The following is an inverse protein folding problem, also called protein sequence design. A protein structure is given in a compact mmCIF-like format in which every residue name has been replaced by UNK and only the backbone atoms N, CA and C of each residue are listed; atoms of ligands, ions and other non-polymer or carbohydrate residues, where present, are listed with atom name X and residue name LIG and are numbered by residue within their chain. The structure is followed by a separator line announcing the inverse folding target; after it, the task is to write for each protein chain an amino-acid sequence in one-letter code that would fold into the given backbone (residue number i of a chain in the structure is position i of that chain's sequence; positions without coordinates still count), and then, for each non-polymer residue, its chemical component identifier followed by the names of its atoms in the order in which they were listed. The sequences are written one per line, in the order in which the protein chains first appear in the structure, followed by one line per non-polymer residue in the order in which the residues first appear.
data_IF_935506307748
#
_entry.id   IF_935506307748
#
_cell.length_a   1.000
_cell.length_b   1.000
_cell.length_c   1.000
_cell.angle_alpha   90.00
_cell.angle_beta   90.00
_cell.angle_gamma   90.00
#
_symmetry.space_group_name_H-M   'P 1'
#
loop_
_entity.id
_entity.type
_entity.pdbx_description
1 polymer ?
#
# COMPACT_ATOMS: atom_id res chain seq x y z
N UNK A 1 -17.06 27.71 31.69
CA UNK A 1 -15.65 27.60 30.95
C UNK A 1 -15.35 26.01 30.52
N UNK A 2 -14.85 26.40 29.51
CA UNK A 2 -14.52 24.80 28.72
C UNK A 2 -13.11 24.63 29.07
N UNK A 3 -13.26 23.20 29.22
CA UNK A 3 -11.58 22.70 29.82
C UNK A 3 -10.68 21.92 28.68
N UNK A 4 -9.77 22.96 27.75
CA UNK A 4 -8.91 22.14 26.99
C UNK A 4 -8.05 21.39 27.36
N UNK A 5 -8.35 19.90 27.10
CA UNK A 5 -7.50 18.68 27.18
C UNK A 5 -6.64 18.72 26.28
N UNK A 6 -5.33 18.91 26.90
CA UNK A 6 -4.10 18.92 26.26
C UNK A 6 -3.84 17.50 26.06
N UNK A 7 -4.17 17.23 24.79
CA UNK A 7 -3.70 15.44 24.42
C UNK A 7 -2.15 16.41 24.10
N UNK A 8 -1.60 14.88 24.81
CA UNK A 8 -0.29 15.09 24.55
C UNK A 8 -0.03 14.17 23.38
N UNK A 9 0.36 14.82 21.89
CA UNK A 9 1.27 15.31 21.00
C UNK A 9 2.24 14.23 20.96
N UNK A 10 1.48 12.81 21.19
CA UNK A 10 3.27 11.77 21.20
C UNK A 10 3.90 11.95 19.84
N UNK A 11 4.89 12.92 20.06
CA UNK A 11 5.79 13.01 18.79
C UNK A 11 6.67 11.39 18.74
N UNK A 12 5.94 10.52 18.21
CA UNK A 12 6.51 9.24 17.53
C UNK A 12 7.17 9.48 16.60
N UNK A 13 8.73 9.87 17.07
CA UNK A 13 9.84 10.46 16.15
C UNK A 13 10.48 8.74 16.20
N UNK A 14 9.89 8.20 15.04
CA UNK A 14 10.58 7.31 14.22
C UNK A 14 11.61 7.78 13.58
N UNK A 15 12.44 6.93 13.62
CA UNK A 15 14.10 7.49 13.26
C UNK A 15 14.32 7.22 11.78
N UNK A 16 14.18 8.53 11.62
CA UNK A 16 13.94 8.95 9.82
C UNK A 16 15.10 8.70 9.95
N UNK A 17 15.97 8.73 8.54
CA UNK A 17 17.59 9.14 8.07
C UNK A 17 17.10 9.88 6.51
N UNK A 18 16.02 10.36 6.46
CA UNK A 18 15.21 11.68 5.85
C UNK A 18 13.52 10.91 5.34
N UNK A 19 13.48 10.44 4.41
CA UNK A 19 12.36 10.04 3.97
C UNK A 19 11.86 8.27 4.31
N UNK A 20 13.38 7.39 4.46
CA UNK A 20 13.09 6.00 4.89
C UNK A 20 13.97 6.09 6.24
N UNK A 21 13.23 5.33 6.91
CA UNK A 21 13.01 4.51 8.07
C UNK A 21 14.87 3.97 8.04
N UNK A 22 15.58 3.88 9.54
CA UNK A 22 16.67 3.09 9.58
C UNK A 22 16.44 1.67 8.99
N UNK A 23 15.07 1.21 9.35
CA UNK A 23 15.11 -0.26 9.33
C UNK A 23 14.74 -0.84 7.64
N UNK A 24 14.18 0.42 6.88
CA UNK A 24 14.18 0.17 5.46
C UNK A 24 15.71 0.07 4.98
N UNK A 25 16.80 0.99 5.22
CA UNK A 25 18.12 0.94 4.99
C UNK A 25 18.38 -0.56 5.05
N UNK A 26 18.22 -1.36 6.36
CA UNK A 26 18.69 -2.59 6.45
C UNK A 26 18.31 -3.57 5.47
N UNK A 27 16.51 -3.83 5.64
CA UNK A 27 16.15 -4.01 4.50
C UNK A 27 16.83 -4.51 2.78
N UNK A 28 17.02 -3.32 2.67
CA UNK A 28 17.92 -2.63 1.00
C UNK A 28 19.05 -3.18 1.23
N UNK A 29 20.06 -3.22 2.29
CA UNK A 29 21.46 -4.30 2.15
C UNK A 29 21.17 -5.53 2.74
N UNK A 30 20.08 -6.23 3.31
CA UNK A 30 19.72 -7.44 2.91
C UNK A 30 19.48 -7.87 1.95
N UNK A 31 18.67 -7.39 0.67
CA UNK A 31 18.34 -7.79 -0.07
C UNK A 31 19.65 -7.86 -1.49
N UNK A 32 20.79 -7.46 -1.02
CA UNK A 32 21.56 -7.82 -1.98
C UNK A 32 21.97 -9.81 -1.62
N UNK A 33 22.01 -9.84 -0.37
CA UNK A 33 22.29 -11.32 -0.21
C UNK A 33 21.07 -12.05 -0.72
N UNK A 34 20.05 -12.00 -0.51
CA UNK A 34 19.15 -12.79 -1.37
C UNK A 34 19.35 -12.41 -2.92
N UNK A 35 19.82 -11.13 -3.30
CA UNK A 35 20.18 -11.65 -4.85
C UNK A 35 20.86 -12.43 -5.81
N UNK A 36 22.42 -12.27 -4.38
CA UNK A 36 23.54 -13.13 -4.74
C UNK A 36 22.95 -14.75 -4.61
N UNK A 37 22.15 -14.46 -3.55
CA UNK A 37 21.38 -16.31 -3.41
C UNK A 37 20.78 -16.65 -4.59
N UNK A 38 19.96 -16.00 -4.62
CA UNK A 38 19.01 -16.38 -6.16
C UNK A 38 19.85 -16.34 -7.60
N UNK A 39 20.95 -15.37 -7.55
CA UNK A 39 21.59 -15.24 -9.17
C UNK A 39 21.83 -16.76 -10.21
N UNK A 40 21.65 -18.32 -9.13
CA UNK A 40 22.17 -19.12 -9.78
C UNK A 40 20.66 -19.73 -10.90
N UNK A 41 19.46 -18.95 -10.87
CA UNK A 41 18.63 -19.04 -11.48
C UNK A 41 18.54 -18.48 -12.95
N UNK A 42 19.46 -17.39 -13.08
CA UNK A 42 19.56 -16.39 -14.02
C UNK A 42 20.71 -16.71 -14.81
N UNK A 43 20.25 -16.43 -16.19
CA UNK A 43 21.43 -16.36 -17.23
C UNK A 43 22.47 -15.72 -16.52
N UNK A 44 23.71 -16.19 -16.77
CA UNK A 44 25.42 -15.88 -15.95
C UNK A 44 25.34 -14.12 -16.76
N UNK A 45 25.01 -13.78 -18.23
CA UNK A 45 25.89 -12.27 -18.55
C UNK A 45 24.35 -11.61 -17.71
N UNK A 46 23.45 -12.05 -17.65
CA UNK A 46 22.02 -11.17 -16.50
C UNK A 46 22.26 -11.09 -15.03
N UNK A 47 23.53 -11.89 -14.23
CA UNK A 47 22.96 -12.13 -13.15
C UNK A 47 23.76 -10.77 -12.29
N UNK A 48 24.38 -9.96 -13.10
CA UNK A 48 25.08 -8.28 -12.39
C UNK A 48 23.79 -8.03 -12.33
N UNK A 49 23.31 -7.12 -13.49
CA UNK A 49 22.18 -6.50 -13.13
C UNK A 49 20.48 -6.97 -12.22
N UNK A 50 20.95 -8.61 -12.45
CA UNK A 50 20.11 -8.97 -11.55
C UNK A 50 20.10 -8.85 -10.19
N UNK A 51 21.18 -8.89 -9.82
CA UNK A 51 21.66 -8.96 -7.91
C UNK A 51 21.21 -7.24 -7.89
N UNK A 52 21.68 -6.65 -8.80
CA UNK A 52 21.57 -4.94 -8.45
C UNK A 52 19.85 -4.40 -8.48
N UNK A 53 19.27 -5.52 -9.73
CA UNK A 53 17.58 -4.76 -9.46
C UNK A 53 16.94 -5.28 -7.96
N UNK A 54 17.64 -6.29 -7.49
CA UNK A 54 16.90 -6.28 -5.88
C UNK A 54 16.80 -5.02 -4.63
N UNK A 55 18.04 -4.18 -4.67
CA UNK A 55 18.32 -3.12 -3.62
C UNK A 55 17.56 -2.37 -4.75
N UNK A 56 17.57 -1.97 -5.89
CA UNK A 56 17.14 -0.63 -6.47
C UNK A 56 15.31 -1.30 -6.17
N UNK A 57 14.98 -2.23 -7.20
CA UNK A 57 13.44 -2.05 -7.20
C UNK A 57 12.77 -2.07 -5.16
N UNK A 58 13.68 -2.61 -4.45
CA UNK A 58 12.91 -2.40 -2.99
C UNK A 58 13.35 -1.05 -2.49
N UNK A 59 14.20 -0.40 -3.33
CA UNK A 59 14.50 1.10 -2.75
C UNK A 59 13.13 1.87 -3.45
N UNK A 60 12.70 1.79 -4.25
CA UNK A 60 11.81 2.33 -4.65
C UNK A 60 10.63 1.46 -4.18
N UNK A 61 9.93 0.53 -3.88
CA UNK A 61 9.41 0.55 -3.23
C UNK A 61 8.85 0.92 -1.82
N UNK A 62 10.34 0.69 -0.82
CA UNK A 62 9.77 1.54 0.36
C UNK A 62 10.14 3.22 0.51
N UNK A 63 10.17 4.09 -0.91
CA UNK A 63 9.92 5.07 -1.45
C UNK A 63 8.73 5.64 -0.63
N UNK A 64 8.74 6.37 -0.24
CA UNK A 64 7.12 7.39 0.37
C UNK A 64 6.38 7.82 -1.27
N UNK A 65 4.75 7.63 -1.21
CA UNK A 65 4.16 7.51 -2.25
C UNK A 65 4.37 9.04 -2.73
N UNK A 66 4.44 9.99 -3.99
CA UNK A 66 4.30 11.27 -4.11
C UNK A 66 2.50 11.74 -4.31
N UNK A 67 1.97 10.47 -4.17
CA UNK A 67 0.37 10.60 -4.40
C UNK A 67 -0.57 10.50 -3.20
N UNK A 68 -0.04 9.32 -2.10
CA UNK A 68 -0.55 9.15 -1.14
C UNK A 68 0.50 9.52 0.22
N UNK A 69 0.18 10.56 1.21
CA UNK A 69 0.60 11.08 2.08
C UNK A 69 0.69 10.03 2.90
N UNK A 70 2.54 9.91 3.49
CA UNK A 70 2.31 9.02 4.89
C UNK A 70 2.06 7.19 4.37
N UNK A 71 2.02 7.16 2.89
CA UNK A 71 2.08 5.88 3.00
C UNK A 71 3.60 5.30 1.75
N UNK A 72 4.06 4.68 2.22
CA UNK A 72 5.15 3.78 0.74
C UNK A 72 4.47 3.08 -0.29
N UNK A 73 5.16 3.60 -1.27
CA UNK A 73 4.73 2.96 -2.58
C UNK A 73 4.21 1.45 -2.45
N UNK A 74 4.79 0.63 -1.36
CA UNK A 74 4.59 -0.68 -1.98
C UNK A 74 3.10 -0.88 -1.19
N UNK A 75 2.47 -0.12 -0.02
CA UNK A 75 1.50 -0.32 0.00
C UNK A 75 -0.04 0.26 -0.98
N UNK A 76 0.44 1.06 -1.41
CA UNK A 76 -0.01 1.92 -2.72
C UNK A 76 -0.60 0.61 -3.59
N UNK A 77 0.64 0.42 -4.08
CA UNK A 77 0.43 -0.92 -4.91
C UNK A 77 -0.36 -2.55 -4.71
N UNK A 78 -0.07 -2.62 -3.05
CA UNK A 78 -1.06 -3.80 -2.73
C UNK A 78 -2.19 -3.39 -2.68
N UNK A 79 -2.65 -1.56 -2.37
CA UNK A 79 -3.84 -1.47 -2.46
C UNK A 79 -4.71 -1.27 -3.79
N UNK A 80 -3.74 -1.07 -4.92
CA UNK A 80 -4.43 -0.91 -6.17
C UNK A 80 -4.71 -2.95 -6.49
N UNK A 81 -3.62 -3.51 -6.13
CA UNK A 81 -4.12 -4.88 -5.83
C UNK A 81 -5.08 -5.76 -5.38
N UNK A 82 -5.04 -5.13 -4.61
CA UNK A 82 -6.74 -5.47 -3.48
C UNK A 82 -7.96 -5.34 -3.70
N UNK A 83 -7.65 -3.96 -4.99
CA UNK A 83 -8.96 -3.38 -4.73
C UNK A 83 -9.91 -4.05 -5.38
N UNK A 84 -11.16 -4.42 -5.03
CA UNK A 84 -12.21 -5.02 -4.98
C UNK A 84 -12.57 -4.51 -6.78
N UNK A 85 -13.39 -5.40 -7.91
CA UNK A 85 -13.72 -5.15 -8.98
C UNK A 85 -15.14 -5.11 -8.73
N UNK A 86 -15.64 -5.57 -7.90
CA UNK A 86 -17.24 -4.72 -7.65
C UNK A 86 -17.59 -3.69 -8.07
N UNK A 87 -18.16 -3.52 -9.14
CA UNK A 87 -18.98 -2.37 -9.43
C UNK A 87 -20.28 -2.47 -8.88
N UNK A 88 -20.20 -1.19 -8.10
CA UNK A 88 -21.73 -1.38 -7.31
C UNK A 88 -22.68 -0.79 -8.71
N UNK A 89 -23.93 -1.90 -8.58
CA UNK A 89 -24.82 -1.23 -9.57
C UNK A 89 -25.59 -0.03 -8.27
N UNK A 90 -25.77 1.39 -9.03
CA UNK A 90 -26.83 2.16 -8.12
C UNK A 90 -27.70 1.60 -8.36
N UNK A 91 -28.30 1.29 -6.77
CA UNK A 91 -29.96 0.90 -6.90
C UNK A 91 -30.49 1.95 -7.48
N UNK A 92 -31.13 1.47 -7.88
CA UNK A 92 -32.75 2.30 -8.39
C UNK A 92 -33.62 2.09 -7.69
N UNK A 93 -33.75 3.48 -7.22
CA UNK A 93 -34.88 3.50 -5.82
C UNK A 93 -36.32 3.64 -6.55
N UNK A 94 -36.67 3.59 -7.85
CA UNK A 94 -38.23 3.91 -8.29
C UNK A 94 -38.53 2.48 -8.42
N UNK A 95 -37.36 1.08 -8.60
CA UNK A 95 -37.77 0.16 -8.83
C UNK A 95 -37.81 -0.70 -7.54
N UNK A 96 -37.77 -0.17 -6.68
CA UNK A 96 -37.53 -0.85 -5.31
C UNK A 96 -39.03 -0.65 -4.83
N UNK A 97 -39.53 1.05 -4.96
CA UNK A 97 -40.82 1.56 -4.45
C UNK A 97 -42.13 0.80 -5.16
N UNK A 98 -41.60 0.65 -6.59
CA UNK A 98 -42.70 -0.25 -7.22
C UNK A 98 -43.02 -1.42 -6.81
N UNK A 99 -41.84 -2.04 -6.33
CA UNK A 99 -41.58 -3.25 -5.91
C UNK A 99 -42.72 -3.68 -4.71
N UNK A 100 -42.74 -2.62 -3.94
CA UNK A 100 -43.19 -2.39 -2.19
C UNK A 100 -44.53 -2.09 -2.28
N UNK A 101 -45.03 -0.90 -3.43
CA UNK A 101 -46.93 -1.00 -3.99
C UNK A 101 -47.09 -1.91 -4.13
N UNK A 102 -47.03 -2.97 -5.47
CA UNK A 102 -47.11 -4.32 -5.88
C UNK A 102 -47.30 -5.35 -4.85
N UNK A 103 -46.49 -5.18 -3.97
CA UNK A 103 -46.72 -5.95 -2.72
C UNK A 103 -48.37 -5.93 -1.90
N UNK A 104 -48.46 -4.62 -1.31
CA UNK A 104 -49.74 -3.60 -0.93
C UNK A 104 -50.70 -3.95 -1.76
N UNK A 105 -50.97 -3.90 -2.86
CA UNK A 105 -51.71 -4.60 -4.11
C UNK A 105 -52.08 -5.62 -3.90
N UNK A 106 -51.54 -6.45 -3.53
CA UNK A 106 -51.88 -8.08 -3.52
C UNK A 106 -52.36 -9.01 -2.20
N UNK A 107 -52.84 -7.91 -1.40
CA UNK A 107 -53.25 -8.14 0.18
C UNK A 107 -54.52 -7.67 0.06
#
# INVERSE_FOLDING_TARGET
MRREIRVPEEIQATAKWSKLTVLDGIIITCSFGIGFLSKGIVFPLLQIPYVAFFPIALYILLLPSIDVPGRKNYQVALTVLKKDRNVYKSIDINSFINEIEGEEDAI
#
